data_IF_127616574927
#
_entry.id   IF_127616574927
#
_cell.length_a   1.000
_cell.length_b   1.000
_cell.length_c   1.000
_cell.angle_alpha   90.00
_cell.angle_beta   90.00
_cell.angle_gamma   90.00
#
_symmetry.space_group_name_H-M   'P 1'
#
loop_
_entity.id
_entity.type
_entity.pdbx_description
1 polymer ?
#
# COMPACT_ATOMS: atom_id res chain seq x y z
N UNK A 1 -22.47 14.72 -4.29
CA UNK A 1 -22.64 15.63 -3.16
C UNK A 1 -22.05 16.82 -3.54
N UNK A 2 -22.46 17.21 -2.02
CA UNK A 2 -22.49 19.05 -1.77
C UNK A 2 -20.95 18.98 -1.37
N UNK A 3 -19.82 19.33 -1.99
CA UNK A 3 -18.68 20.15 -1.16
C UNK A 3 -18.75 20.78 -0.11
N UNK A 4 -18.41 20.63 1.42
CA UNK A 4 -19.05 22.35 2.20
C UNK A 4 -17.96 22.91 1.79
N UNK A 5 -18.47 24.08 1.74
CA UNK A 5 -18.50 25.18 1.18
C UNK A 5 -17.38 25.95 2.11
N UNK A 6 -16.78 25.27 3.25
CA UNK A 6 -15.67 25.57 4.76
C UNK A 6 -14.44 24.81 3.68
N UNK A 7 -13.22 25.46 4.07
CA UNK A 7 -12.03 24.88 4.02
C UNK A 7 -11.90 24.29 4.95
N UNK A 8 -11.36 22.86 5.00
CA UNK A 8 -11.05 21.57 6.37
C UNK A 8 -10.06 22.48 6.92
N UNK A 9 -9.00 23.05 5.94
CA UNK A 9 -7.87 23.80 7.18
C UNK A 9 -8.08 24.83 8.14
N UNK A 10 -9.55 25.09 8.56
CA UNK A 10 -10.32 26.18 8.98
C UNK A 10 -10.32 25.28 10.46
N UNK A 11 -10.47 24.21 10.07
CA UNK A 11 -10.56 22.50 11.90
C UNK A 11 -9.41 22.39 11.78
N UNK A 12 -7.84 22.50 11.68
CA UNK A 12 -6.97 21.58 12.00
C UNK A 12 -6.50 22.88 12.84
N UNK A 13 -6.69 23.00 14.18
CA UNK A 13 -6.10 23.95 14.94
C UNK A 13 -6.96 23.19 16.60
N UNK A 14 -6.18 23.27 17.50
CA UNK A 14 -6.09 22.73 18.90
C UNK A 14 -7.84 23.34 19.47
N UNK A 15 -8.07 22.30 19.71
CA UNK A 15 -9.49 22.36 20.76
C UNK A 15 -10.78 22.53 19.54
N UNK A 16 -10.46 21.79 18.33
CA UNK A 16 -11.47 21.86 17.51
C UNK A 16 -12.30 20.24 17.71
N UNK A 17 -12.86 20.03 17.31
CA UNK A 17 -13.78 18.46 17.98
C UNK A 17 -14.03 17.94 16.67
N UNK A 18 -13.32 17.06 15.82
CA UNK A 18 -13.23 16.28 14.98
C UNK A 18 -13.82 14.73 15.29
N UNK A 19 -15.05 14.39 14.53
CA UNK A 19 -15.46 12.91 14.45
C UNK A 19 -15.40 12.05 13.68
N UNK A 20 -14.43 11.04 13.73
CA UNK A 20 -14.20 10.08 12.51
C UNK A 20 -14.55 8.76 12.48
N UNK A 21 -15.77 8.91 11.33
CA UNK A 21 -16.66 7.60 11.05
C UNK A 21 -15.69 6.75 10.11
N UNK A 22 -15.73 5.59 10.70
CA UNK A 22 -14.73 4.03 10.74
C UNK A 22 -13.05 4.45 10.89
N UNK A 23 -13.57 5.14 11.98
CA UNK A 23 -12.04 5.37 13.18
C UNK A 23 -10.91 3.86 13.13
N UNK A 24 -10.99 3.39 12.94
CA UNK A 24 -10.36 1.79 12.93
C UNK A 24 -9.72 1.35 11.81
N UNK A 25 -9.99 1.82 10.64
CA UNK A 25 -9.72 1.92 9.29
C UNK A 25 -8.51 1.99 9.31
N UNK A 26 -7.34 1.22 8.22
CA UNK A 26 -5.99 0.87 8.39
C UNK A 26 -5.67 2.61 8.15
N UNK A 27 -5.95 3.45 7.59
CA UNK A 27 -5.62 4.98 6.94
C UNK A 27 -6.20 6.18 8.15
N UNK A 28 -7.51 6.00 8.93
CA UNK A 28 -8.06 6.49 9.44
C UNK A 28 -7.51 6.51 10.86
N UNK A 29 -6.97 5.38 11.63
CA UNK A 29 -6.33 5.24 12.45
C UNK A 29 -5.41 6.85 12.41
N UNK A 30 -3.99 6.38 11.58
CA UNK A 30 -2.97 7.45 11.49
C UNK A 30 -3.80 9.06 11.88
N UNK A 31 -5.14 8.76 11.20
CA UNK A 31 -5.57 10.31 10.74
C UNK A 31 -6.20 10.77 12.11
N UNK A 32 -6.64 9.78 12.90
CA UNK A 32 -6.79 10.28 14.11
C UNK A 32 -5.73 10.75 15.04
N UNK A 33 -4.84 9.79 14.86
CA UNK A 33 -3.52 10.25 15.86
C UNK A 33 -2.63 11.80 15.26
N UNK A 34 -2.62 11.47 14.66
CA UNK A 34 -1.89 12.91 13.33
C UNK A 34 -3.20 14.14 14.03
N UNK A 35 -4.72 14.35 13.99
CA UNK A 35 -5.03 15.50 14.48
C UNK A 35 -5.28 15.21 16.15
N UNK A 36 -4.99 14.52 17.22
CA UNK A 36 -4.60 14.59 18.07
C UNK A 36 -3.61 15.09 18.45
N UNK A 37 -2.00 14.57 17.91
CA UNK A 37 -1.26 15.44 17.45
C UNK A 37 -1.55 17.02 17.79
N UNK A 38 -1.91 17.25 16.92
CA UNK A 38 -1.99 18.37 16.05
C UNK A 38 -3.14 19.34 17.46
N UNK A 39 -3.36 18.29 18.45
CA UNK A 39 -4.21 19.77 19.70
C UNK A 39 -5.60 19.73 19.24
N UNK A 40 -6.36 18.64 18.03
CA UNK A 40 -8.06 18.28 18.05
C UNK A 40 -8.22 17.64 19.23
N UNK A 41 -9.24 17.53 19.36
CA UNK A 41 -10.31 16.52 19.97
C UNK A 41 -11.07 15.50 19.52
N UNK A 42 -10.36 14.59 19.32
CA UNK A 42 -10.54 13.24 18.46
C UNK A 42 -12.07 12.54 18.84
N UNK A 43 -12.98 12.29 18.72
CA UNK A 43 -14.05 11.11 18.82
C UNK A 43 -14.41 10.37 17.44
N UNK A 44 -14.62 9.12 17.45
CA UNK A 44 -15.15 8.91 16.28
C UNK A 44 -15.96 7.33 16.68
N UNK A 45 -16.39 6.52 15.77
CA UNK A 45 -16.98 4.95 15.51
C UNK A 45 -16.35 4.55 14.38
N UNK A 46 -17.01 3.10 14.55
CA UNK A 46 -16.38 1.95 14.00
C UNK A 46 -17.80 0.70 13.73
N UNK A 47 -17.30 -0.18 12.96
CA UNK A 47 -18.68 -1.37 13.22
C UNK A 47 -18.30 -2.25 14.04
N UNK A 48 -16.64 -2.28 14.51
CA UNK A 48 -16.55 -3.87 14.98
C UNK A 48 -15.74 -2.93 15.84
N UNK A 49 -15.47 -3.77 17.38
CA UNK A 49 -14.53 -3.88 18.38
C UNK A 49 -13.09 -4.59 17.99
N UNK A 50 -11.81 -3.88 17.48
CA UNK A 50 -10.43 -4.31 17.17
C UNK A 50 -9.67 -3.77 17.58
N UNK A 51 -8.02 -4.66 17.45
CA UNK A 51 -6.90 -4.43 18.38
C UNK A 51 -6.55 -2.70 18.08
N UNK A 52 -6.68 -1.92 17.04
CA UNK A 52 -6.84 -0.87 16.29
C UNK A 52 -8.03 0.28 17.02
N UNK A 53 -8.96 -0.52 17.49
CA UNK A 53 -10.14 0.59 18.39
C UNK A 53 -9.54 0.67 19.72
N UNK A 54 -9.10 -0.46 20.52
CA UNK A 54 -8.89 -0.78 21.95
C UNK A 54 -7.44 0.70 22.08
N UNK A 55 -6.87 0.55 21.14
CA UNK A 55 -5.67 1.32 21.38
C UNK A 55 -5.77 3.04 21.22
N UNK A 56 -7.04 3.39 19.74
CA UNK A 56 -7.62 4.88 19.78
C UNK A 56 -7.86 5.06 21.46
N UNK A 57 -8.59 3.81 22.36
CA UNK A 57 -9.51 4.26 23.91
C UNK A 57 -8.43 4.49 24.57
N UNK A 58 -6.89 3.25 24.47
CA UNK A 58 -5.78 3.84 25.32
C UNK A 58 -5.47 5.24 25.45
N UNK A 59 -5.66 5.93 24.00
CA UNK A 59 -4.96 7.06 23.91
C UNK A 59 -5.93 8.22 24.41
N UNK A 60 -7.28 8.11 24.72
CA UNK A 60 -8.00 8.92 25.47
C UNK A 60 -9.38 8.92 24.22
N UNK A 61 -8.84 8.39 23.22
CA UNK A 61 -10.44 8.82 22.00
C UNK A 61 -11.38 8.18 22.13
N UNK A 62 -12.47 8.77 22.36
CA UNK A 62 -13.67 8.34 22.63
C UNK A 62 -14.28 7.67 21.37
N UNK A 63 -14.67 6.12 20.99
CA UNK A 63 -14.93 5.74 19.98
C UNK A 63 -16.19 4.70 20.57
N UNK A 64 -17.07 5.16 19.53
CA UNK A 64 -18.58 4.21 19.54
C UNK A 64 -18.36 2.68 18.99
N UNK A 65 -19.70 2.03 19.16
CA UNK A 65 -19.51 0.72 18.16
C UNK A 65 -20.46 0.86 17.49
N UNK A 66 -20.42 0.79 16.29
CA UNK A 66 -21.80 0.84 15.34
C UNK A 66 -22.05 2.31 14.70
N UNK A 67 -22.95 2.49 14.09
CA UNK A 67 -23.11 3.54 13.24
C UNK A 67 -24.43 4.23 13.90
N UNK A 68 -24.31 5.63 15.47
CA UNK A 68 -25.55 6.43 14.97
C UNK A 68 -25.61 7.95 15.25
N UNK A 69 -26.41 8.65 14.92
CA UNK A 69 -26.78 10.30 14.60
C UNK A 69 -26.07 10.61 16.05
N UNK A 70 -26.37 10.00 17.11
CA UNK A 70 -26.44 10.21 18.57
C UNK A 70 -24.55 10.41 19.31
N UNK A 71 -23.73 9.54 18.57
CA UNK A 71 -22.31 9.42 18.00
C UNK A 71 -21.42 10.52 17.75
N UNK A 72 -22.44 11.57 17.05
CA UNK A 72 -21.97 13.16 16.63
C UNK A 72 -21.75 14.07 17.91
N UNK A 73 -22.20 13.61 18.88
CA UNK A 73 -22.36 14.58 20.10
C UNK A 73 -21.70 16.29 19.71
N UNK A 74 -20.66 17.16 20.13
CA UNK A 74 -20.91 18.08 19.97
C UNK A 74 -19.76 18.27 19.15
N UNK A 75 -19.60 17.90 17.73
CA UNK A 75 -18.51 17.64 17.32
C UNK A 75 -18.24 18.84 16.26
N UNK A 76 -17.62 19.30 15.52
CA UNK A 76 -17.17 20.52 14.59
C UNK A 76 -17.47 20.48 13.25
N UNK A 77 -16.29 18.94 13.16
CA UNK A 77 -16.97 18.32 11.88
C UNK A 77 -16.79 17.11 11.74
N UNK A 78 -17.35 16.11 10.51
CA UNK A 78 -17.02 14.91 10.13
C UNK A 78 -16.20 14.45 9.70
N UNK A 79 -15.44 13.30 9.73
CA UNK A 79 -13.97 13.16 8.74
C UNK A 79 -15.05 11.54 8.45
N UNK A 80 -14.64 11.01 7.22
CA UNK A 80 -15.61 9.44 6.68
C UNK A 80 -14.38 8.96 6.12
N UNK A 81 -14.14 7.82 5.89
CA UNK A 81 -13.84 6.84 4.54
C UNK A 81 -14.83 7.07 3.50
N UNK A 82 -13.86 6.50 2.37
CA UNK A 82 -15.03 6.31 0.97
C UNK A 82 -15.55 5.14 1.43
N UNK A 83 -15.75 4.11 2.22
CA UNK A 83 -16.63 2.71 2.65
C UNK A 83 -17.80 3.18 3.04
N UNK A 84 -17.82 4.56 3.30
CA UNK A 84 -19.02 5.06 4.71
C UNK A 84 -19.88 6.22 3.34
N UNK A 85 -21.00 6.10 2.94
CA UNK A 85 -21.64 6.72 1.98
C UNK A 85 -22.83 7.78 3.18
N UNK A 86 -23.33 8.14 2.27
CA UNK A 86 -24.34 9.43 2.58
C UNK A 86 -25.60 9.08 3.19
N UNK A 87 -26.30 7.67 3.17
CA UNK A 87 -27.14 7.38 3.94
C UNK A 87 -26.82 6.82 5.45
N UNK A 88 -25.10 6.44 5.47
CA UNK A 88 -24.79 5.96 6.84
C UNK A 88 -25.45 7.38 7.90
N UNK A 89 -26.01 6.57 9.16
CA UNK A 89 -27.06 7.73 10.02
C UNK A 89 -25.96 8.88 10.75
N UNK A 90 -25.00 8.63 10.28
CA UNK A 90 -23.63 9.54 11.18
C UNK A 90 -23.39 10.56 10.24
N UNK A 91 -23.36 10.49 9.35
CA UNK A 91 -23.32 11.11 7.60
C UNK A 91 -24.43 12.25 7.93
N UNK A 92 -25.80 10.86 7.25
CA UNK A 92 -27.23 11.63 7.14
C UNK A 92 -27.39 12.65 8.50
N UNK A 93 -26.89 12.24 9.86
CA UNK A 93 -27.24 13.43 10.86
C UNK A 93 -26.06 14.64 10.80
N UNK A 94 -25.09 14.18 10.63
CA UNK A 94 -24.16 15.75 10.05
C UNK A 94 -24.82 16.76 9.54
N UNK A 95 -25.52 16.24 8.43
CA UNK A 95 -25.93 17.05 7.14
C UNK A 95 -27.37 17.97 7.47
N UNK A 96 -28.10 17.28 8.36
CA UNK A 96 -29.29 17.49 8.94
C UNK A 96 -28.72 18.65 9.90
N UNK A 97 -27.55 18.50 10.58
CA UNK A 97 -27.14 19.72 11.57
C UNK A 97 -26.49 20.61 10.89
N UNK A 98 -26.32 20.76 9.70
CA UNK A 98 -25.43 21.74 9.40
C UNK A 98 -23.49 21.03 9.51
N UNK A 99 -23.35 20.42 10.20
CA UNK A 99 -21.72 20.09 10.14
C UNK A 99 -21.45 19.66 8.58
N UNK A 100 -19.95 20.32 9.00
CA UNK A 100 -19.85 19.79 7.49
C UNK A 100 -18.99 18.48 7.78
N UNK A 101 -19.09 18.24 6.56
CA UNK A 101 -18.47 16.17 6.33
C UNK A 101 -17.01 16.78 4.68
N UNK A 102 -15.96 15.93 5.35
CA UNK A 102 -15.28 15.43 4.53
C UNK A 102 -14.81 14.10 4.34
N UNK A 103 -14.06 13.81 3.31
CA UNK A 103 -13.36 12.78 3.24
C UNK A 103 -12.44 12.57 3.49
N UNK A 104 -11.23 11.80 3.93
CA UNK A 104 -10.10 11.24 4.60
C UNK A 104 -9.38 11.72 3.45
N UNK A 105 -9.18 11.48 2.38
CA UNK A 105 -8.02 12.00 1.76
C UNK A 105 -8.42 13.31 1.76
N UNK A 106 -8.96 14.36 1.94
CA UNK A 106 -9.16 16.10 1.90
C UNK A 106 -8.66 16.17 3.27
N UNK A 107 -9.02 15.64 4.21
CA UNK A 107 -7.72 15.25 5.62
C UNK A 107 -6.48 15.62 5.22
N UNK A 108 -6.29 14.50 4.73
CA UNK A 108 -4.62 14.19 4.44
C UNK A 108 -4.08 15.44 3.91
N UNK A 109 -4.66 15.88 2.74
CA UNK A 109 -4.44 17.02 1.68
C UNK A 109 -4.16 18.34 2.73
N UNK A 110 -4.90 18.87 3.66
CA UNK A 110 -5.07 19.80 4.46
C UNK A 110 -3.89 19.40 5.48
N UNK A 111 -3.53 18.33 6.02
CA UNK A 111 -2.38 17.91 7.48
C UNK A 111 -1.11 18.52 6.15
N UNK A 112 -0.85 17.62 4.93
CA UNK A 112 0.46 17.87 4.46
C UNK A 112 0.75 18.95 4.32
N UNK A 113 -0.04 19.94 3.83
CA UNK A 113 0.43 21.62 3.73
C UNK A 113 1.01 22.05 4.92
N UNK A 114 0.71 21.15 6.17
CA UNK A 114 1.67 21.93 6.80
C UNK A 114 3.03 21.60 7.04
N UNK A 115 3.49 20.39 6.53
CA UNK A 115 4.72 20.55 5.91
C UNK A 115 5.40 20.91 5.07
N UNK A 116 6.67 20.79 4.98
CA UNK A 116 7.83 21.74 3.92
C UNK A 116 7.57 20.91 2.52
N UNK A 117 8.10 19.55 3.27
CA UNK A 117 8.40 18.27 1.95
C UNK A 117 7.02 17.06 2.29
N UNK A 118 6.48 17.44 1.58
CA UNK A 118 5.38 16.32 1.18
C UNK A 118 5.95 15.37 0.38
N UNK A 119 6.00 14.40 0.55
CA UNK A 119 6.41 12.93 -0.35
C UNK A 119 5.33 12.23 -0.75
N UNK A 120 4.95 11.99 -2.20
CA UNK A 120 3.48 10.76 -2.15
C UNK A 120 3.95 9.92 -3.35
N UNK A 121 4.23 8.67 -2.73
CA UNK A 121 4.65 7.57 -3.72
C UNK A 121 3.26 7.05 -4.38
N UNK A 122 3.26 7.11 -5.83
CA UNK A 122 2.00 6.65 -6.64
C UNK A 122 2.19 5.97 -7.41
N UNK A 123 1.38 4.75 -7.92
CA UNK A 123 1.20 3.92 -9.00
C UNK A 123 0.51 2.68 -8.99
N UNK A 124 0.58 2.04 -9.80
CA UNK A 124 -0.51 0.86 -9.62
C UNK A 124 -0.20 -0.06 -8.58
N UNK A 125 1.53 -0.51 -8.77
CA UNK A 125 2.13 -1.37 -7.98
C UNK A 125 3.29 -1.04 -6.99
N UNK A 126 3.68 -1.25 -5.92
CA UNK A 126 5.09 -1.67 -5.54
C UNK A 126 5.16 0.23 -4.17
N UNK A 127 3.82 0.85 -3.96
CA UNK A 127 3.45 2.10 -3.17
C UNK A 127 4.10 1.64 -1.92
N UNK A 128 3.55 0.67 -1.30
CA UNK A 128 3.95 0.03 0.37
C UNK A 128 5.19 0.08 0.43
N UNK A 129 5.75 -0.66 -0.70
CA UNK A 129 7.19 -1.45 -0.38
C UNK A 129 8.18 0.12 -0.85
N UNK A 130 7.79 0.88 -1.70
CA UNK A 130 8.89 2.09 -1.69
C UNK A 130 8.51 3.36 -0.76
N UNK A 131 7.25 3.17 -0.41
CA UNK A 131 7.08 4.37 0.90
C UNK A 131 7.67 3.79 2.26
N UNK A 132 8.00 2.38 2.12
CA UNK A 132 8.51 1.97 3.47
C UNK A 132 10.07 2.39 3.11
N UNK A 133 10.63 1.86 2.24
CA UNK A 133 12.26 2.08 1.35
C UNK A 133 12.71 3.33 2.02
N UNK A 134 11.50 4.47 1.54
CA UNK A 134 11.95 6.06 2.05
C UNK A 134 11.13 6.16 3.62
N UNK A 135 10.95 5.55 4.24
CA UNK A 135 10.73 5.97 5.79
C UNK A 135 11.98 5.45 6.30
N UNK A 136 12.55 4.05 5.72
CA UNK A 136 13.73 3.69 6.74
C UNK A 136 15.19 4.90 5.98
N UNK A 137 15.29 5.30 4.87
CA UNK A 137 15.87 6.38 4.42
C UNK A 137 16.17 7.54 5.40
N UNK A 138 14.84 8.06 5.38
CA UNK A 138 14.65 9.11 6.20
C UNK A 138 14.16 9.44 7.43
N UNK A 139 14.70 8.01 8.12
CA UNK A 139 14.78 7.47 9.37
C UNK A 139 16.06 7.27 9.64
N UNK A 140 17.24 6.86 8.88
CA UNK A 140 18.73 7.00 8.96
C UNK A 140 18.91 8.52 8.18
N UNK A 141 18.38 8.99 7.80
CA UNK A 141 19.18 10.58 7.68
C UNK A 141 18.84 11.65 9.24
N UNK A 142 17.98 10.91 10.22
CA UNK A 142 17.29 11.51 11.16
C UNK A 142 16.35 12.95 10.96
N UNK A 143 15.58 12.41 9.62
CA UNK A 143 14.55 13.54 9.65
C UNK A 143 13.48 13.60 9.98
N UNK A 144 13.58 12.58 10.91
CA UNK A 144 12.46 12.18 11.78
C UNK A 144 10.70 12.69 11.55
N UNK A 145 10.12 12.02 10.21
CA UNK A 145 9.52 11.94 9.39
C UNK A 145 7.89 11.92 9.95
N UNK A 146 6.86 12.05 9.61
CA UNK A 146 5.32 11.77 9.93
C UNK A 146 5.42 10.82 8.19
N UNK A 147 4.82 9.62 8.58
CA UNK A 147 4.29 8.43 7.67
C UNK A 147 2.94 7.81 7.73
N UNK A 148 2.39 7.88 6.41
CA UNK A 148 1.27 7.03 6.17
C UNK A 148 2.31 5.53 4.68
N UNK A 149 1.78 4.60 5.53
CA UNK A 149 1.61 3.39 4.90
C UNK A 149 0.81 2.31 4.69
N UNK A 150 0.19 2.02 3.59
CA UNK A 150 -0.81 1.35 3.07
C UNK A 150 -0.84 -0.52 4.06
N UNK A 151 0.50 -0.56 4.68
CA UNK A 151 0.56 -1.92 5.42
C UNK A 151 1.59 -1.59 6.67
N UNK A 152 1.92 -2.41 7.42
CA UNK A 152 2.67 -2.92 8.25
C UNK A 152 4.23 -2.53 8.20
N UNK A 153 4.78 -1.76 8.63
CA UNK A 153 6.29 -1.73 8.96
C UNK A 153 6.84 -2.33 9.87
N UNK A 154 7.54 -3.02 10.23
CA UNK A 154 7.89 -3.47 11.51
C UNK A 154 8.99 -3.00 12.13
N UNK A 155 9.62 -1.52 11.86
CA UNK A 155 9.83 -1.11 12.36
C UNK A 155 9.16 -0.29 13.18
N UNK A 156 8.61 0.13 12.81
CA UNK A 156 7.11 1.20 13.37
C UNK A 156 6.31 -0.09 14.55
N UNK A 157 5.98 -0.98 14.20
CA UNK A 157 5.32 -2.07 14.44
C UNK A 157 3.90 -1.25 14.20
N UNK A 158 3.83 -0.46 13.23
CA UNK A 158 2.60 0.05 12.50
C UNK A 158 2.52 0.37 10.90
N UNK A 159 1.60 0.74 10.73
CA UNK A 159 1.70 1.55 9.11
C UNK A 159 1.43 2.97 8.83
N UNK A 160 1.74 3.74 10.30
CA UNK A 160 2.13 5.01 10.34
C UNK A 160 3.01 5.28 11.20
N UNK A 161 3.58 6.78 11.14
CA UNK A 161 4.14 7.51 12.10
C UNK A 161 3.94 8.99 12.77
N UNK A 162 3.87 9.30 13.62
CA UNK A 162 4.18 11.04 13.40
C UNK A 162 5.14 11.31 14.10
N UNK A 163 5.98 12.03 13.18
CA UNK A 163 6.90 12.93 13.18
C UNK A 163 6.92 14.12 13.87
N UNK A 164 8.62 15.09 14.45
CA UNK A 164 8.56 15.99 14.75
C UNK A 164 9.07 16.94 13.36
N UNK A 165 9.30 16.28 12.77
CA UNK A 165 10.44 17.03 11.50
C UNK A 165 9.38 17.68 10.15
N UNK A 166 10.27 18.36 9.47
CA UNK A 166 9.32 19.26 8.16
C UNK A 166 8.64 18.09 7.06
N UNK A 167 9.29 16.93 7.53
CA UNK A 167 8.37 15.88 6.18
C UNK A 167 7.57 15.34 6.48
N UNK A 168 6.66 14.88 5.68
CA UNK A 168 5.91 13.90 5.34
C UNK A 168 5.84 12.95 4.50
N UNK A 169 5.62 11.73 4.61
CA UNK A 169 5.83 10.33 3.23
C UNK A 169 4.52 9.58 3.63
N UNK A 170 3.92 9.68 2.56
CA UNK A 170 2.83 9.22 2.12
C UNK A 170 2.10 8.08 0.94
N UNK A 171 1.56 7.11 1.31
CA UNK A 171 1.50 5.91 0.19
C UNK A 171 0.46 6.61 -0.22
N UNK A 172 -0.03 7.14 -1.78
CA UNK A 172 -0.77 7.99 -2.72
C UNK A 172 -1.57 7.04 -3.51
N UNK A 173 -2.69 6.08 -3.21
CA UNK A 173 -3.69 5.83 -3.82
C UNK A 173 -4.30 6.38 -5.03
N UNK A 174 -4.74 5.93 -6.31
CA UNK A 174 -5.33 6.31 -7.56
C UNK A 174 -6.75 5.56 -7.39
N UNK A 175 -7.10 5.00 -6.61
CA UNK A 175 -8.05 4.44 -6.61
C UNK A 175 -9.49 5.55 -6.32
N UNK A 176 -10.36 5.69 -7.01
CA UNK A 176 -11.48 7.17 -6.36
C UNK A 176 -10.74 8.49 -6.75
N UNK A 177 -9.75 8.43 -7.61
CA UNK A 177 -9.18 9.57 -7.56
C UNK A 177 -9.02 9.83 -6.00
N UNK A 178 -8.32 9.50 -4.83
CA UNK A 178 -8.44 10.15 -3.80
C UNK A 178 -6.67 11.51 -3.87
N UNK A 179 -5.35 10.33 -4.39
CA UNK A 179 -4.69 11.55 -4.25
C UNK A 179 -4.47 12.75 -4.77
N UNK A 180 -5.29 13.03 -5.72
CA UNK A 180 -5.96 14.15 -6.45
C UNK A 180 -6.28 15.29 -5.37
N UNK A 181 -6.70 15.04 -3.93
CA UNK A 181 -6.97 15.63 -2.65
C UNK A 181 -5.40 16.00 -2.25
N UNK A 182 -4.79 15.49 -2.84
CA UNK A 182 -3.07 15.80 -1.85
C UNK A 182 -2.59 16.93 -2.46
N UNK A 183 -1.57 17.46 -1.87
CA UNK A 183 -0.55 18.45 -2.34
C UNK A 183 0.36 18.04 -2.17
N UNK A 184 1.24 17.62 -3.17
CA UNK A 184 2.62 16.76 -2.68
C UNK A 184 4.05 18.13 -3.42
N UNK A 185 4.91 17.83 -2.81
CA UNK A 185 6.36 18.80 -3.03
C UNK A 185 6.94 17.99 -3.69
N UNK A 186 6.75 16.14 -3.68
CA UNK A 186 7.58 15.28 -4.65
C UNK A 186 6.80 13.91 -4.52
N UNK A 187 6.06 14.47 -6.18
CA UNK A 187 5.39 13.09 -6.51
C UNK A 187 5.83 11.86 -7.09
N UNK A 188 5.74 11.00 -6.60
CA UNK A 188 6.74 9.53 -7.25
C UNK A 188 5.82 8.87 -8.03
N UNK A 189 5.87 8.62 -9.13
CA UNK A 189 5.16 7.44 -9.86
C UNK A 189 6.15 6.60 -10.22
N UNK A 190 5.88 4.98 -9.78
CA UNK A 190 6.36 3.77 -9.88
C UNK A 190 6.07 3.02 -11.13
N UNK A 191 4.53 3.19 -11.52
CA UNK A 191 4.21 2.76 -12.87
C UNK A 191 2.58 2.80 -13.16
N UNK A 192 2.39 2.73 -14.02
CA UNK A 192 1.01 2.87 -14.40
C UNK A 192 0.13 1.65 -15.24
N UNK A 193 -0.49 0.69 -14.51
CA UNK A 193 -0.67 -0.10 -15.26
C UNK A 193 -2.49 -0.24 -15.30
N UNK A 194 -3.14 -1.16 -15.75
CA UNK A 194 -4.46 -1.32 -16.08
C UNK A 194 -4.96 -2.35 -14.19
N UNK A 195 -5.83 -1.23 -13.74
CA UNK A 195 -6.24 -1.55 -12.35
C UNK A 195 -7.67 -0.67 -11.86
N UNK A 196 -8.15 -1.12 -10.84
CA UNK A 196 -9.50 -0.27 -10.71
C UNK A 196 -10.54 -0.22 -11.68
N UNK A 197 -10.59 -1.17 -12.55
CA UNK A 197 -11.87 -0.81 -13.47
C UNK A 197 -13.06 -1.01 -13.40
N UNK A 198 -13.29 -1.11 -12.58
CA UNK A 198 -14.73 -0.66 -11.39
C UNK A 198 -14.71 0.92 -11.46
N UNK A 199 -13.57 1.62 -11.44
CA UNK A 199 -13.90 3.13 -11.41
C UNK A 199 -13.57 3.61 -12.81
N UNK A 200 -11.89 3.22 -13.23
CA UNK A 200 -11.56 3.73 -14.51
C UNK A 200 -12.53 3.08 -15.63
N UNK A 201 -12.13 3.51 -16.93
CA UNK A 201 -13.09 3.32 -18.02
C UNK A 201 -12.04 2.70 -18.37
N UNK A 202 -10.60 3.03 -18.74
CA UNK A 202 -9.93 2.30 -19.27
C UNK A 202 -8.13 2.70 -18.65
N UNK A 203 -7.09 2.03 -19.46
CA UNK A 203 -5.40 2.76 -19.57
C UNK A 203 -5.58 4.44 -19.29
N UNK A 204 -5.92 4.78 -20.76
CA UNK A 204 -5.81 6.33 -20.67
C UNK A 204 -6.47 6.85 -19.38
N UNK A 205 -7.62 6.94 -19.14
CA UNK A 205 -8.23 7.21 -17.92
C UNK A 205 -7.44 7.39 -16.61
N UNK A 206 -6.72 5.89 -16.48
CA UNK A 206 -5.73 5.74 -15.43
C UNK A 206 -4.64 6.90 -15.62
N UNK A 207 -3.88 7.11 -17.01
CA UNK A 207 -2.91 7.69 -17.33
C UNK A 207 -3.41 9.38 -16.79
N UNK A 208 -4.01 10.06 -17.25
CA UNK A 208 -4.93 11.16 -17.35
C UNK A 208 -5.15 11.35 -15.72
N UNK A 209 -5.22 10.73 -14.87
CA UNK A 209 -5.66 10.54 -13.54
C UNK A 209 -4.19 10.59 -12.64
N UNK A 210 -3.18 10.03 -13.02
CA UNK A 210 -1.75 10.28 -12.81
C UNK A 210 -1.37 11.47 -13.02
N UNK A 211 -1.41 11.70 -14.91
CA UNK A 211 -1.16 12.78 -15.09
C UNK A 211 -1.53 14.29 -14.30
N UNK A 212 -2.72 14.17 -13.83
CA UNK A 212 -3.40 15.40 -13.15
C UNK A 212 -2.64 15.77 -11.46
N UNK A 213 -1.95 14.13 -10.68
CA UNK A 213 -1.84 13.97 -9.52
C UNK A 213 -0.19 14.67 -9.91
N UNK A 214 0.53 14.42 -11.20
CA UNK A 214 1.73 14.92 -11.14
C UNK A 214 1.72 16.57 -11.53
N UNK A 215 0.59 17.08 -11.96
CA UNK A 215 0.68 18.34 -12.36
C UNK A 215 0.26 18.86 -10.89
N UNK A 216 -0.20 18.63 -9.75
CA UNK A 216 -0.35 19.28 -8.54
C UNK A 216 1.09 19.22 -7.78
N UNK A 217 1.81 19.57 -8.24
CA UNK A 217 3.53 19.55 -7.45
C UNK A 217 3.43 21.10 -8.41
N UNK A 218 3.73 21.38 -7.01
CA UNK A 218 4.27 23.04 -7.52
C UNK A 218 5.49 23.21 -8.34
N UNK A 219 5.72 24.42 -8.87
CA UNK A 219 7.32 24.64 -9.42
C UNK A 219 8.37 24.68 -8.89
N UNK A 220 8.10 24.87 -7.71
CA UNK A 220 9.51 24.84 -6.54
C UNK A 220 9.73 23.06 -6.37
N UNK A 221 8.75 22.19 -6.47
CA UNK A 221 8.66 20.98 -6.15
C UNK A 221 9.30 19.59 -7.26
N UNK A 222 9.50 18.55 -7.07
CA UNK A 222 9.63 17.50 -8.23
C UNK A 222 8.53 16.39 -8.79
N UNK A 223 8.90 16.05 -9.26
CA UNK A 223 7.87 15.04 -10.34
C UNK A 223 8.65 13.84 -10.01
N UNK A 224 9.34 12.84 -10.17
CA UNK A 224 9.94 11.80 -10.19
C UNK A 224 9.09 10.86 -11.05
N UNK A 225 9.66 9.99 -12.03
CA UNK A 225 8.52 8.96 -12.72
C UNK A 225 10.01 8.00 -13.30
N UNK A 226 9.04 6.83 -13.52
CA UNK A 226 9.79 5.19 -13.92
C UNK A 226 10.01 5.74 -15.20
N UNK A 227 11.31 5.34 -16.18
CA UNK A 227 11.41 5.92 -17.46
C UNK A 227 10.88 4.25 -18.36
N UNK A 228 11.44 3.28 -17.31
CA UNK A 228 10.98 2.06 -17.75
C UNK A 228 9.85 1.61 -18.51
N UNK A 229 8.86 2.54 -17.20
CA UNK A 229 7.73 2.18 -17.27
C UNK A 229 7.05 2.82 -18.48
N UNK A 230 6.04 2.31 -19.63
CA UNK A 230 5.34 3.26 -20.52
C UNK A 230 4.34 3.87 -19.98
N UNK A 231 3.13 3.02 -19.10
CA UNK A 231 2.55 4.55 -18.36
C UNK A 231 3.18 5.44 -17.48
N UNK A 232 3.53 5.00 -16.99
CA UNK A 232 4.38 5.99 -16.20
C UNK A 232 5.15 7.46 -16.79
N UNK A 233 5.92 6.77 -18.01
CA UNK A 233 6.40 7.69 -19.29
C UNK A 233 5.26 8.75 -19.68
N UNK A 234 4.00 8.01 -20.20
CA UNK A 234 2.53 9.11 -20.78
C UNK A 234 2.28 9.48 -19.87
N UNK A 235 2.06 9.21 -18.20
CA UNK A 235 1.60 10.09 -17.50
C UNK A 235 2.24 11.21 -16.81
N UNK A 236 3.40 11.47 -17.53
CA UNK A 236 4.37 12.78 -17.68
C UNK A 236 4.32 13.98 -18.45
N UNK A 237 4.17 13.22 -19.61
CA UNK A 237 4.29 13.38 -20.87
C UNK A 237 3.91 15.40 -20.86
N UNK A 238 4.19 16.07 -21.25
CA UNK A 238 3.79 17.43 -21.49
C UNK A 238 3.64 18.39 -20.00
N UNK A 239 4.20 17.91 -18.98
CA UNK A 239 4.35 18.64 -17.81
C UNK A 239 5.22 19.57 -18.03
N UNK A 240 4.64 20.83 -17.39
CA UNK A 240 5.68 22.16 -17.54
C UNK A 240 6.24 22.02 -16.37
N UNK A 241 6.73 20.67 -15.64
CA UNK A 241 7.80 20.43 -14.69
C UNK A 241 8.82 19.56 -15.46
N UNK A 242 9.72 19.88 -14.59
CA UNK A 242 11.37 19.20 -14.69
C UNK A 242 10.92 17.35 -14.04
N UNK A 243 10.80 16.56 -15.03
CA UNK A 243 10.56 15.40 -14.51
C UNK A 243 11.91 14.81 -14.31
N UNK A 244 11.93 14.51 -12.99
CA UNK A 244 13.28 13.53 -12.41
C UNK A 244 13.13 11.81 -12.74
N UNK A 245 13.95 11.49 -13.25
CA UNK A 245 13.50 10.36 -14.04
C UNK A 245 14.86 9.16 -13.73
N UNK A 246 14.03 8.42 -12.84
CA UNK A 246 14.80 6.97 -12.77
C UNK A 246 14.38 5.37 -13.50
N UNK A 247 15.43 4.86 -13.67
CA UNK A 247 15.75 3.70 -14.67
C UNK A 247 16.62 2.32 -14.12
N UNK A 248 16.20 1.26 -14.21
CA UNK A 248 17.42 -0.33 -14.12
C UNK A 248 17.78 -0.27 -15.62
N UNK A 249 16.97 -0.02 -16.98
CA UNK A 249 17.52 -0.55 -18.01
C UNK A 249 18.35 0.44 -18.77
N UNK A 250 18.03 2.41 -18.34
CA UNK A 250 18.33 3.07 -19.17
C UNK A 250 19.20 3.95 -18.30
N UNK A 251 20.63 4.07 -18.58
CA UNK A 251 21.49 4.82 -18.03
C UNK A 251 21.39 6.27 -18.42
N UNK A 252 20.82 6.27 -19.21
CA UNK A 252 20.46 8.44 -19.58
C UNK A 252 19.56 8.74 -18.70
N UNK A 253 19.00 7.90 -17.39
CA UNK A 253 18.05 8.74 -17.00
C UNK A 253 18.73 9.39 -15.75
N UNK A 254 18.45 10.21 -14.87
CA UNK A 254 18.58 11.33 -13.98
C UNK A 254 19.53 9.75 -12.83
N UNK A 255 18.55 9.18 -12.34
CA UNK A 255 18.76 7.71 -11.31
C UNK A 255 18.73 6.62 -11.92
N UNK A 256 19.82 5.87 -11.85
CA UNK A 256 20.02 4.43 -12.43
C UNK A 256 20.76 3.30 -11.77
N UNK A 257 20.41 1.91 -12.14
CA UNK A 257 21.42 0.92 -11.16
C UNK A 257 22.60 0.45 -12.34
N UNK A 258 23.23 0.37 -11.55
CA UNK A 258 24.94 0.22 -11.75
C UNK A 258 25.57 -1.41 -11.00
N UNK A 259 26.50 -1.79 -11.73
CA UNK A 259 26.83 -3.27 -11.63
C UNK A 259 25.91 -3.82 -10.38
N UNK A 260 24.62 -4.31 -11.14
CA UNK A 260 23.75 -5.80 -10.36
C UNK A 260 24.02 -6.68 -10.18
N UNK A 261 24.09 -7.49 -8.90
CA UNK A 261 24.64 -8.74 -8.49
C UNK A 261 23.38 -9.05 -7.84
N UNK A 262 23.17 -9.95 -7.91
CA UNK A 262 21.73 -11.29 -7.23
C UNK A 262 22.90 -12.05 -6.37
N UNK A 263 22.45 -11.99 -4.84
CA UNK A 263 22.75 -13.20 -4.16
C UNK A 263 21.74 -13.66 -3.60
N UNK A 264 21.51 -14.71 -3.68
CA UNK A 264 19.72 -15.67 -2.90
C UNK A 264 18.36 -14.71 -3.17
N UNK A 265 18.65 -14.42 -4.66
CA UNK A 265 17.24 -13.55 -5.14
C UNK A 265 17.25 -12.49 -4.37
N UNK A 266 18.63 -11.68 -3.90
CA UNK A 266 17.83 -10.25 -3.10
C UNK A 266 19.52 -8.98 -4.30
N UNK A 267 19.01 -8.54 -4.22
CA UNK A 267 19.87 -7.38 -5.87
C UNK A 267 21.12 -6.63 -4.52
N UNK A 268 22.35 -6.34 -4.84
CA UNK A 268 23.45 -5.85 -4.83
C UNK A 268 23.60 -4.83 -5.88
N UNK A 269 23.68 -3.32 -5.98
CA UNK A 269 23.52 -2.62 -6.83
C UNK A 269 24.20 -1.05 -6.05
N UNK A 270 25.02 -0.53 -7.61
CA UNK A 270 25.42 0.82 -7.07
C UNK A 270 24.20 2.11 -7.67
N UNK A 271 23.57 2.68 -6.95
CA UNK A 271 22.94 4.33 -6.66
C UNK A 271 23.59 5.27 -7.70
N UNK A 272 23.46 5.12 -9.42
CA UNK A 272 23.90 6.47 -9.83
C UNK A 272 22.91 7.71 -10.11
N UNK A 273 23.49 8.87 -9.79
CA UNK A 273 22.78 10.01 -10.05
C UNK A 273 23.61 11.60 -11.18
N UNK A 274 23.08 11.33 -11.87
CA UNK A 274 23.86 12.49 -12.91
C UNK A 274 24.99 11.58 -13.37
N UNK A 275 25.04 10.28 -13.53
CA UNK A 275 26.37 9.76 -13.72
C UNK A 275 27.75 9.70 -12.17
N UNK A 276 26.93 10.10 -11.24
CA UNK A 276 27.86 9.97 -10.16
C UNK A 276 27.39 8.87 -8.80
N UNK A 277 28.22 8.41 -8.19
CA UNK A 277 27.87 7.37 -7.56
C UNK A 277 27.33 7.93 -6.22
N UNK A 278 26.20 7.53 -5.98
CA UNK A 278 24.94 8.27 -4.05
C UNK A 278 25.22 7.23 -3.70
N UNK A 279 24.97 6.06 -3.94
CA UNK A 279 24.72 5.36 -2.51
C UNK A 279 25.05 3.38 -3.40
N UNK A 280 25.81 2.80 -1.98
CA UNK A 280 26.13 1.31 -2.62
C UNK A 280 24.62 0.44 -1.63
N UNK A 281 24.12 -0.34 -2.62
CA UNK A 281 22.95 -0.94 -1.89
C UNK A 281 22.91 -2.51 -1.83
N UNK A 282 22.89 -3.08 -0.59
CA UNK A 282 22.50 -4.37 -0.57
C UNK A 282 20.99 -4.66 -0.17
N UNK A 283 20.01 -5.04 -0.97
CA UNK A 283 18.66 -5.70 -0.62
C UNK A 283 18.67 -6.48 -0.05
N UNK A 284 18.03 -6.74 1.13
CA UNK A 284 17.49 -8.20 2.14
C UNK A 284 16.14 -8.05 1.41
N UNK A 285 15.38 -7.87 0.90
CA UNK A 285 14.07 -8.81 -0.12
C UNK A 285 14.12 -8.92 -1.39
N UNK A 286 13.57 -10.38 -1.83
CA UNK A 286 14.21 -10.28 -3.36
C UNK A 286 13.06 -9.93 -3.74
N UNK A 287 13.76 -10.16 -5.56
CA UNK A 287 12.97 -9.47 -6.86
C UNK A 287 13.53 -8.40 -7.13
N UNK A 288 13.56 -8.89 -8.68
CA UNK A 288 14.42 -7.26 -9.74
C UNK A 288 13.20 -6.20 -9.45
N UNK A 289 12.09 -6.34 -9.33
CA UNK A 289 11.51 -4.66 -9.56
C UNK A 289 11.59 -4.21 -7.60
N UNK A 290 12.24 -4.59 -6.81
CA UNK A 290 12.61 -3.81 -5.55
C UNK A 290 13.56 -3.03 -5.89
N UNK A 291 14.64 -3.50 -6.86
CA UNK A 291 15.72 -2.76 -7.43
C UNK A 291 15.06 -1.23 -7.89
N UNK A 292 13.78 -0.93 -8.57
CA UNK A 292 12.84 -0.56 -8.90
C UNK A 292 12.36 1.07 -8.04
N UNK A 293 11.64 0.49 -7.19
CA UNK A 293 11.32 0.77 -5.58
C UNK A 293 12.47 1.86 -4.84
N UNK A 294 13.76 1.09 -5.00
CA UNK A 294 14.71 1.84 -4.56
C UNK A 294 15.54 2.61 -4.99
N UNK A 295 15.11 2.89 -6.12
CA UNK A 295 15.87 3.41 -7.12
C UNK A 295 14.93 4.82 -6.95
N UNK A 296 13.61 4.54 -6.77
CA UNK A 296 12.38 5.30 -6.56
C UNK A 296 12.28 6.19 -5.36
N UNK A 297 12.80 5.50 -3.88
CA UNK A 297 13.12 6.15 -2.98
C UNK A 297 14.40 6.33 -2.62
N UNK A 298 15.41 6.88 -3.16
CA UNK A 298 16.56 7.11 -3.34
C UNK A 298 16.90 8.65 -3.97
N UNK A 299 15.49 8.58 -5.28
CA UNK A 299 15.31 9.91 -5.92
C UNK A 299 14.84 10.59 -5.47
N UNK A 300 13.56 10.26 -4.52
CA UNK A 300 13.08 11.31 -3.17
C UNK A 300 13.82 11.83 -2.52
N UNK A 301 15.01 10.86 -1.99
CA UNK A 301 15.85 11.17 -1.14
C UNK A 301 17.29 12.29 -1.50
N UNK A 302 17.12 11.78 -2.62
CA UNK A 302 18.41 12.94 -3.40
C UNK A 302 17.62 14.39 -3.56
N UNK A 303 16.24 14.18 -4.03
CA UNK A 303 16.29 15.92 -4.62
C UNK A 303 15.52 16.73 -3.20
N UNK A 304 15.41 16.03 -2.03
CA UNK A 304 15.45 16.56 -0.81
C UNK A 304 16.67 16.54 -0.14
N UNK A 305 17.97 16.67 -0.91
CA UNK A 305 19.20 16.49 -0.62
C UNK A 305 19.26 15.74 1.01
N UNK A 306 18.94 14.71 1.11
CA UNK A 306 19.03 13.50 1.82
C UNK A 306 20.73 12.97 1.76
N UNK A 307 21.53 12.47 2.16
CA UNK A 307 22.83 11.48 1.75
C UNK A 307 22.59 10.57 1.62
N UNK A 308 23.45 10.08 0.77
CA UNK A 308 23.66 8.94 -0.01
C UNK A 308 24.11 7.77 1.19
N UNK A 309 24.96 8.33 2.42
CA UNK A 309 25.37 6.97 3.68
C UNK A 309 23.78 6.85 4.04
N UNK A 310 22.56 7.59 4.33
CA UNK A 310 21.70 7.37 4.89
C UNK A 310 20.60 6.25 4.17
N UNK A 311 20.92 6.56 2.60
CA UNK A 311 20.13 5.57 1.52
C UNK A 311 21.24 4.17 1.49
N UNK A 312 22.27 4.44 1.73
CA UNK A 312 23.08 2.82 1.89
C UNK A 312 22.24 2.21 3.42
N UNK A 313 22.23 3.45 4.38
CA UNK A 313 21.84 2.17 5.64
C UNK A 313 20.60 2.33 6.11
N UNK A 314 19.79 2.81 5.12
CA UNK A 314 18.08 3.11 5.56
C UNK A 314 17.89 1.53 4.59
N UNK A 315 18.22 1.04 3.18
CA UNK A 315 17.84 0.01 2.56
C UNK A 315 18.61 -1.05 3.45
N UNK A 316 19.47 -1.03 3.57
CA UNK A 316 20.30 -2.34 4.13
C UNK A 316 19.35 -2.64 5.69
N UNK A 317 19.29 -1.77 5.90
CA UNK A 317 18.16 -2.03 7.44
C UNK A 317 16.74 -2.43 7.38
N UNK A 318 15.97 -2.27 5.96
CA UNK A 318 15.01 -2.58 5.14
C UNK A 318 14.97 -4.06 4.76
N UNK A 319 14.19 -4.76 6.02
CA UNK A 319 13.89 -6.04 5.44
C UNK A 319 12.57 -6.64 5.24
N UNK A 320 11.69 -5.49 4.69
CA UNK A 320 10.05 -5.46 3.54
C UNK A 320 9.45 -5.14 4.81
N UNK A 321 8.20 -5.18 4.19
CA UNK A 321 6.76 -4.70 4.80
C UNK A 321 6.28 -6.01 5.24
N UNK A 322 5.03 -5.58 5.92
CA UNK A 322 4.47 -7.07 6.41
C UNK A 322 3.48 -7.22 5.48
N UNK A 323 3.11 -8.48 4.83
CA UNK A 323 2.28 -9.03 4.30
C UNK A 323 2.97 -8.60 2.50
N UNK A 324 4.68 -8.15 2.02
CA UNK A 324 4.81 -8.33 1.21
C UNK A 324 6.20 -9.40 1.12
N UNK A 325 5.82 -10.33 0.89
CA UNK A 325 6.99 -11.71 0.80
C UNK A 325 7.34 -11.87 2.05
N UNK A 326 6.77 -11.64 3.25
CA UNK A 326 7.22 -11.29 4.80
C UNK A 326 7.54 -12.71 5.41
N UNK A 327 8.53 -13.26 5.50
CA UNK A 327 8.46 -14.27 6.07
C UNK A 327 7.97 -14.36 7.32
N UNK A 328 7.35 -15.69 7.52
CA UNK A 328 6.27 -15.76 9.04
C UNK A 328 7.06 -17.12 9.54
N UNK A 329 8.06 -17.86 9.32
CA UNK A 329 8.47 -18.69 9.86
C UNK A 329 8.95 -20.28 8.91
N UNK A 330 8.80 -21.46 10.08
CA UNK A 330 8.88 -22.55 9.08
C UNK A 330 8.06 -23.94 9.88
N UNK A 331 7.86 -24.62 8.95
CA UNK A 331 7.02 -25.51 9.06
C UNK A 331 7.32 -27.03 9.16
N UNK A 332 7.83 -27.99 9.70
CA UNK A 332 8.86 -29.36 9.31
C UNK A 332 9.79 -28.63 8.00
N UNK A 333 10.25 -27.79 8.30
CA UNK A 333 11.37 -27.94 6.56
C UNK A 333 10.98 -27.21 5.87
N UNK A 334 9.31 -26.59 5.37
CA UNK A 334 9.45 -25.78 4.66
C UNK A 334 9.10 -24.16 5.09
N UNK A 335 9.72 -23.39 4.18
CA UNK A 335 9.86 -22.14 4.85
C UNK A 335 8.26 -21.56 4.46
N UNK A 336 7.47 -20.29 5.53
CA UNK A 336 6.35 -19.97 5.30
C UNK A 336 6.54 -18.35 5.03
N UNK A 337 6.05 -18.06 4.03
CA UNK A 337 5.62 -16.58 4.11
C UNK A 337 4.50 -16.35 3.25
N UNK A 338 4.34 -15.09 3.91
CA UNK A 338 2.62 -14.00 3.24
C UNK A 338 2.74 -12.99 2.01
N UNK A 339 2.17 -12.80 1.66
CA UNK A 339 2.24 -11.71 0.56
C UNK A 339 0.55 -11.03 -0.13
N UNK A 340 0.50 -10.04 -0.04
CA UNK A 340 -0.71 -8.98 -0.54
C UNK A 340 -1.46 -9.69 -1.80
N UNK A 341 -0.13 -10.02 -2.70
CA UNK A 341 -0.02 -9.80 -4.02
C UNK A 341 -1.87 -10.33 -4.56
N UNK A 342 -2.74 -9.54 -4.96
CA UNK A 342 -4.34 -10.16 -5.36
C UNK A 342 -4.28 -9.73 -6.89
N UNK A 343 -3.38 -8.99 -7.61
CA UNK A 343 -3.67 -8.82 -9.21
C UNK A 343 -2.12 -9.87 -9.82
N UNK A 344 -3.47 -10.13 -11.06
CA UNK A 344 -1.96 -11.26 -12.04
C UNK A 344 -0.52 -10.80 -12.52
N UNK A 345 -0.56 -9.17 -12.50
CA UNK A 345 1.22 -8.94 -12.32
C UNK A 345 1.77 -8.87 -11.24
N UNK A 346 1.07 -8.88 -10.12
CA UNK A 346 1.93 -9.07 -8.83
C UNK A 346 2.30 -10.19 -8.48
N UNK A 347 1.16 -11.75 -8.77
CA UNK A 347 1.43 -12.84 -9.28
C UNK A 347 2.73 -13.02 -9.77
N UNK A 348 2.69 -12.71 -10.69
CA UNK A 348 3.66 -13.15 -11.64
C UNK A 348 4.96 -12.58 -11.40
N UNK A 349 5.09 -11.21 -11.04
CA UNK A 349 6.04 -10.80 -10.16
C UNK A 349 7.11 -11.63 -8.59
N UNK A 350 5.78 -11.96 -8.06
CA UNK A 350 5.66 -12.86 -6.95
C UNK A 350 6.22 -14.66 -7.60
N UNK A 351 5.78 -14.71 -7.62
CA UNK A 351 5.91 -16.46 -7.90
C UNK A 351 6.85 -16.42 -9.14
N UNK A 352 7.63 -15.59 -10.14
CA UNK A 352 8.80 -15.90 -10.57
C UNK A 352 10.20 -15.84 -9.60
N UNK A 353 10.06 -14.75 -9.00
CA UNK A 353 10.87 -14.20 -7.42
C UNK A 353 10.81 -15.84 -6.46
N UNK A 354 10.09 -16.17 -6.34
CA UNK A 354 9.53 -17.42 -5.23
C UNK A 354 10.49 -18.34 -6.10
N UNK A 355 10.30 -18.42 -7.17
CA UNK A 355 10.89 -19.84 -7.99
C UNK A 355 12.25 -19.45 -8.43
N UNK A 356 13.38 -18.54 -8.57
CA UNK A 356 14.47 -17.85 -8.43
C UNK A 356 15.12 -18.12 -7.00
N UNK A 357 14.63 -18.67 -5.91
CA UNK A 357 15.32 -18.47 -4.66
C UNK A 357 15.40 -19.81 -4.70
N UNK A 358 15.65 -21.05 -5.03
CA UNK A 358 16.13 -22.00 -5.26
C UNK A 358 15.80 -23.10 -3.57
N UNK A 359 14.36 -23.19 -3.72
CA UNK A 359 13.62 -23.90 -2.90
C UNK A 359 13.09 -25.02 -4.34
N UNK A 360 12.90 -26.26 -3.24
CA UNK A 360 12.38 -27.54 -4.46
C UNK A 360 11.36 -27.48 -4.75
N UNK A 361 10.32 -26.94 -4.07
CA UNK A 361 9.09 -26.61 -4.42
C UNK A 361 8.39 -25.61 -4.10
N UNK A 362 7.74 -24.54 -4.71
CA UNK A 362 6.77 -23.36 -4.46
C UNK A 362 5.25 -24.06 -4.74
N UNK A 363 4.51 -23.45 -3.41
CA UNK A 363 3.22 -24.05 -2.83
C UNK A 363 2.83 -22.81 -2.54
N UNK A 364 2.13 -22.40 -3.52
CA UNK A 364 0.87 -21.14 -3.03
C UNK A 364 -0.41 -21.75 -2.68
N UNK A 365 -1.06 -21.17 -2.09
CA UNK A 365 -1.88 -20.88 -1.15
C UNK A 365 -2.59 -19.44 -1.76
N UNK A 366 -3.59 -19.19 -2.56
CA UNK A 366 -3.39 -18.29 -3.17
C UNK A 366 -5.67 -18.10 -2.60
N UNK A 367 -5.82 -16.51 -2.37
CA UNK A 367 -7.37 -16.57 -2.09
C UNK A 367 -7.42 -15.22 -3.39
N UNK A 368 -8.04 -15.53 -4.06
CA UNK A 368 -8.88 -14.59 -5.20
C UNK A 368 -9.66 -13.36 -4.43
N UNK A 369 -9.35 -11.95 -4.50
CA UNK A 369 -10.13 -10.75 -3.77
C UNK A 369 -11.26 -10.11 -4.61
N UNK A 370 -12.22 -10.12 -4.58
CA UNK A 370 -13.43 -9.40 -5.18
C UNK A 370 -13.91 -10.32 -6.23
N UNK A 371 -15.19 -10.39 -6.66
CA UNK A 371 -15.94 -11.29 -7.84
C UNK A 371 -15.59 -10.66 -9.04
N UNK A 372 -15.30 -9.08 -9.11
CA UNK A 372 -15.48 -8.10 -10.70
C UNK A 372 -14.19 -8.90 -10.78
N UNK A 373 -13.08 -8.41 -10.59
CA UNK A 373 -11.77 -8.82 -9.92
C UNK A 373 -11.55 -10.18 -10.44
N UNK A 374 -11.93 -10.86 -10.09
CA UNK A 374 -11.96 -12.51 -10.22
C UNK A 374 -12.24 -12.69 -11.67
N UNK A 375 -13.39 -11.91 -12.04
CA UNK A 375 -14.39 -12.99 -13.67
C UNK A 375 -13.68 -11.57 -14.51
N UNK A 376 -13.19 -10.59 -14.21
CA UNK A 376 -12.21 -9.31 -15.33
C UNK A 376 -10.95 -10.24 -15.65
N UNK A 377 -10.17 -10.73 -14.77
CA UNK A 377 -8.71 -11.28 -15.32
C UNK A 377 -9.00 -12.76 -14.95
N UNK A 378 -9.67 -13.11 -14.76
CA UNK A 378 -9.97 -14.92 -15.25
C UNK A 378 -8.30 -15.53 -15.69
N UNK A 379 -8.94 -15.07 -17.08
CA UNK A 379 -7.52 -16.19 -17.72
C UNK A 379 -6.40 -15.42 -17.19
N UNK A 380 -5.80 -14.55 -17.46
CA UNK A 380 -4.43 -13.57 -16.46
C UNK A 380 -4.51 -14.60 -15.28
N UNK A 381 -5.42 -15.05 -14.36
CA UNK A 381 -4.99 -15.50 -12.89
C UNK A 381 -4.73 -16.93 -13.43
N UNK A 382 -5.44 -17.68 -14.20
CA UNK A 382 -5.22 -19.15 -14.72
C UNK A 382 -3.90 -19.50 -15.14
N UNK A 383 -3.33 -18.06 -15.88
CA UNK A 383 -1.53 -18.60 -16.59
C UNK A 383 -0.91 -18.39 -15.23
N UNK A 384 -1.03 -16.97 -14.40
CA UNK A 384 -0.27 -17.32 -13.53
C UNK A 384 -0.18 -18.42 -12.21
N UNK A 385 -1.38 -18.69 -12.30
CA UNK A 385 -1.76 -19.65 -10.80
C UNK A 385 -1.14 -21.15 -11.69
N UNK A 386 -0.42 -21.00 -12.51
CA UNK A 386 0.52 -22.57 -13.39
C UNK A 386 2.12 -22.05 -13.07
N UNK A 387 2.23 -20.50 -12.33
CA UNK A 387 4.20 -21.19 -12.30
C UNK A 387 4.29 -21.74 -10.95
N UNK A 388 3.31 -21.90 -9.94
CA UNK A 388 4.04 -22.79 -9.24
C UNK A 388 3.84 -24.32 -9.31
N UNK A 389 4.57 -24.94 -8.33
CA UNK A 389 4.96 -26.28 -8.65
C UNK A 389 3.69 -27.00 -7.95
N UNK A 390 2.74 -26.15 -6.86
CA UNK A 390 1.25 -26.86 -5.81
C UNK A 390 0.50 -25.39 -6.29
N UNK A 391 -1.03 -25.28 -6.81
CA UNK A 391 -1.70 -24.34 -6.49
C UNK A 391 -3.02 -24.53 -5.33
N UNK A 392 -3.01 -24.14 -4.25
CA UNK A 392 -4.22 -24.49 -3.40
C UNK A 392 -4.75 -22.71 -3.41
N UNK A 393 -6.41 -23.31 -4.11
CA UNK A 393 -7.00 -22.03 -3.88
C UNK A 393 -8.22 -21.88 -2.90
N UNK A 394 -8.20 -20.80 -2.32
CA UNK A 394 -9.21 -20.60 -1.11
C UNK A 394 -10.43 -20.03 -1.78
N UNK A 395 -11.73 -19.69 -1.08
CA UNK A 395 -12.69 -19.28 -1.78
C UNK A 395 -12.60 -17.91 -2.33
N UNK A 396 -12.88 -16.95 -2.80
CA UNK A 396 -12.93 -15.83 -3.47
C UNK A 396 -13.14 -15.20 -1.80
N UNK A 397 -12.51 -14.33 -1.55
CA UNK A 397 -12.58 -13.16 -0.22
C UNK A 397 -13.47 -12.01 -1.02
N UNK A 398 -14.66 -11.82 -0.66
CA UNK A 398 -15.60 -11.11 -1.23
C UNK A 398 -15.47 -9.07 -0.70
N UNK A 399 -14.94 -9.34 0.41
CA UNK A 399 -14.38 -7.97 0.55
C UNK A 399 -15.82 -7.15 0.82
N UNK A 400 -16.51 -5.90 0.19
CA UNK A 400 -17.62 -5.29 -0.20
C UNK A 400 -18.83 -6.02 -1.60
N UNK A 401 -18.92 -7.45 -1.91
CA UNK A 401 -19.09 -7.32 -3.16
C UNK A 401 -19.96 -8.45 -2.95
N UNK A 402 -21.49 -8.54 -3.42
CA UNK A 402 -22.69 -9.76 -3.48
C UNK A 402 -22.19 -10.81 -4.62
N UNK A 403 -22.20 -12.01 -4.99
CA UNK A 403 -21.83 -12.47 -5.74
C UNK A 403 -22.36 -12.51 -6.73
N UNK A 404 -23.23 -11.46 -7.76
CA UNK A 404 -23.81 -11.46 -8.84
C UNK A 404 -23.76 -12.05 -9.85
N UNK A 405 -22.49 -12.31 -10.55
CA UNK A 405 -21.34 -12.53 -11.43
C UNK A 405 -21.50 -14.39 -11.12
N UNK A 406 -22.37 -15.04 -10.19
CA UNK A 406 -21.95 -16.49 -9.97
C UNK A 406 -20.85 -17.13 -10.25
N UNK A 407 -19.96 -16.39 -9.84
CA UNK A 407 -17.93 -16.74 -9.71
C UNK A 407 -17.68 -17.62 -8.48
N UNK A 408 -16.91 -18.61 -8.40
CA UNK A 408 -15.77 -19.25 -7.05
C UNK A 408 -14.69 -19.90 -7.28
N UNK A 409 -13.80 -19.52 -6.56
CA UNK A 409 -12.29 -20.18 -7.26
C UNK A 409 -12.48 -21.45 -7.19
N UNK A 410 -13.36 -22.59 -7.70
CA UNK A 410 -13.58 -23.47 -8.04
C UNK A 410 -13.51 -23.76 -9.58
N UNK A 411 -14.16 -22.52 -10.11
CA UNK A 411 -14.07 -22.04 -11.52
C UNK A 411 -12.90 -21.78 -11.33
N UNK A 412 -11.59 -21.32 -11.61
CA UNK A 412 -10.36 -21.34 -11.44
C UNK A 412 -9.81 -22.37 -11.76
N UNK A 413 -10.02 -23.63 -10.57
CA UNK A 413 -9.23 -24.86 -9.79
C UNK A 413 -9.58 -26.06 -11.40
N UNK A 414 -10.73 -25.84 -11.93
CA UNK A 414 -10.99 -26.38 -12.63
C UNK A 414 -10.50 -26.15 -14.67
N UNK A 415 -9.75 -24.80 -14.26
CA UNK A 415 -8.31 -24.52 -15.56
C UNK A 415 -7.46 -24.83 -15.28
N UNK A 416 -6.57 -24.94 -13.93
CA UNK A 416 -5.89 -24.84 -13.63
C UNK A 416 -5.31 -26.19 -13.39
N UNK A 417 -4.23 -26.90 -14.10
CA UNK A 417 -3.87 -28.62 -14.27
C UNK A 417 -3.56 -28.92 -12.40
N UNK A 418 -4.23 -29.89 -11.93
CA UNK A 418 -3.77 -30.66 -10.64
C UNK A 418 -3.68 -29.57 -9.35
N UNK A 419 -4.43 -28.16 -9.51
CA UNK A 419 -4.82 -27.41 -8.09
C UNK A 419 -5.60 -27.84 -7.21
N UNK A 420 -6.16 -27.61 -6.23
CA UNK A 420 -6.30 -28.15 -4.92
C UNK A 420 -7.45 -26.80 -4.65
N UNK A 421 -8.96 -27.04 -4.83
CA UNK A 421 -9.52 -26.16 -4.27
C UNK A 421 -10.07 -26.58 -2.80
N UNK A 422 -10.16 -25.56 -1.59
CA UNK A 422 -10.78 -25.53 -0.62
C UNK A 422 -11.67 -24.62 -0.15
N UNK A 423 -12.69 -24.78 0.00
CA UNK A 423 -13.53 -23.94 0.71
C UNK A 423 -13.92 -23.10 2.08
N UNK A 424 -12.98 -23.47 2.62
CA UNK A 424 -12.56 -22.75 4.09
C UNK A 424 -11.17 -22.69 4.05
N UNK A 425 -10.62 -22.15 5.13
CA UNK A 425 -9.80 -21.49 5.57
C UNK A 425 -9.03 -22.48 6.30
N UNK A 426 -9.49 -23.07 7.14
CA UNK A 426 -9.08 -24.61 7.73
C UNK A 426 -9.09 -25.36 6.73
N UNK A 427 -9.43 -26.06 6.07
CA UNK A 427 -9.14 -26.80 4.70
C UNK A 427 -8.14 -26.45 3.88
N UNK A 428 -7.51 -24.87 3.62
CA UNK A 428 -6.33 -24.96 3.37
C UNK A 428 -5.16 -24.63 4.09
N UNK A 429 -5.02 -24.55 5.49
CA UNK A 429 -4.32 -24.99 6.78
C UNK A 429 -4.01 -26.79 6.54
N UNK A 430 -5.17 -27.70 6.15
CA UNK A 430 -5.19 -28.78 6.45
C UNK A 430 -4.14 -29.08 5.26
N UNK A 431 -4.52 -28.64 4.20
CA UNK A 431 -3.90 -29.37 2.93
C UNK A 431 -2.26 -29.26 2.96
N UNK A 432 -2.09 -27.16 3.13
CA UNK A 432 -0.70 -27.13 3.43
C UNK A 432 -0.57 -28.16 4.65
N UNK A 433 -0.36 -28.68 5.54
CA UNK A 433 0.18 -29.53 6.36
C UNK A 433 0.36 -31.26 5.71
N UNK A 434 -0.67 -31.00 5.06
CA UNK A 434 -0.22 -32.25 4.33
C UNK A 434 0.42 -32.63 3.25
N UNK A 435 0.61 -31.59 2.56
CA UNK A 435 1.82 -31.18 1.53
C UNK A 435 3.42 -30.63 1.72
N UNK A 436 3.17 -30.38 3.13
CA UNK A 436 4.48 -29.36 3.08
C UNK A 436 6.00 -30.59 3.15
N UNK A 437 6.76 -30.08 2.57
CA UNK A 437 8.21 -31.22 2.99
C UNK A 437 9.40 -29.96 3.55
N UNK A 438 10.96 -30.47 3.98
CA UNK A 438 11.67 -30.28 4.13
C UNK A 438 12.31 -29.78 2.47
N UNK A 439 12.39 -28.30 3.06
CA UNK A 439 12.95 -27.63 1.56
C UNK A 439 11.71 -27.38 0.79
N UNK A 440 10.64 -27.46 1.09
CA UNK A 440 9.85 -26.23 0.28
C UNK A 440 9.59 -25.23 0.47
N UNK A 441 8.80 -24.37 -0.41
CA UNK A 441 8.77 -22.70 -0.17
C UNK A 441 6.86 -22.93 -0.23
N UNK A 442 6.51 -22.56 1.21
CA UNK A 442 5.30 -22.32 1.54
C UNK A 442 4.82 -20.69 1.37
N UNK A 443 3.61 -20.31 0.06
CA UNK A 443 3.07 -18.90 0.23
C UNK A 443 1.74 -18.87 0.31
N UNK A 444 1.09 -18.22 1.15
CA UNK A 444 -0.02 -17.57 1.56
C UNK A 444 -0.30 -16.40 1.06
N UNK A 445 -1.00 -16.12 -0.10
CA UNK A 445 -1.24 -14.95 -0.88
C UNK A 445 -2.42 -14.58 -1.04
N UNK A 446 -2.84 -13.40 -1.02
CA UNK A 446 -4.29 -12.81 -1.64
C UNK A 446 -3.96 -11.16 -0.75
N UNK A 447 -5.31 -10.50 -0.85
CA UNK A 447 -5.50 -9.05 -0.23
C UNK A 447 -6.31 -9.13 1.10
N UNK A 448 -6.89 -10.86 0.94
CA UNK A 448 -8.09 -11.17 2.19
C UNK A 448 -7.49 -11.55 3.21
N UNK A 449 -8.31 -12.84 3.81
CA UNK A 449 -7.62 -12.51 4.99
C UNK A 449 -6.72 -14.55 5.20
N UNK A 450 -6.11 -14.83 4.15
CA UNK A 450 -5.35 -16.00 3.61
C UNK A 450 -4.50 -16.63 4.64
N UNK A 451 -3.80 -15.22 4.75
CA UNK A 451 -2.59 -14.83 5.85
C UNK A 451 -2.82 -15.86 7.10
N UNK A 452 -3.95 -16.00 7.77
CA UNK A 452 -4.44 -16.73 9.02
C UNK A 452 -4.10 -18.10 8.54
N UNK A 453 -4.40 -18.64 7.37
CA UNK A 453 -3.89 -20.37 7.13
C UNK A 453 -2.54 -19.99 7.11
N UNK A 454 -1.42 -19.59 7.09
CA UNK A 454 -0.21 -19.58 7.26
C UNK A 454 0.27 -19.65 8.77
N UNK A 455 -0.55 -18.82 9.42
CA UNK A 455 -0.31 -18.71 10.57
C UNK A 455 -0.89 -19.82 11.37
N UNK A 456 -2.01 -20.27 11.33
CA UNK A 456 -2.33 -21.71 11.83
C UNK A 456 -1.62 -22.60 11.47
N UNK A 457 -0.84 -22.67 10.44
CA UNK A 457 -0.14 -23.97 9.88
C UNK A 457 1.07 -23.75 10.69
N UNK A 458 2.00 -22.89 10.90
CA UNK A 458 2.93 -22.33 12.08
C UNK A 458 2.28 -22.84 13.53
N UNK A 459 1.36 -22.69 13.86
CA UNK A 459 0.91 -22.87 15.37
C UNK A 459 0.79 -24.66 15.78
N UNK A 460 0.61 -25.42 14.61
CA UNK A 460 0.71 -26.74 14.80
C UNK A 460 2.41 -27.65 14.58
N UNK A 461 3.57 -26.47 14.57
CA UNK A 461 4.58 -26.71 14.39
C UNK A 461 5.40 -27.03 15.52
#
# INVERSE_FOLDING_TARGET
MMHPTIDIKTFLKPGVRAHLAGIGGVSMCPLAEVLLGMGLIVQGSDMTESDTVCQLRAQGIDVAIGHSAENLKDCDLVIRTAAIHDENPEIAGAIARGIPVYERAQAWGAIMQHYENAVCFSGTHGKTTTTSMATHIFMAAQADPTVMIGGTLPMLHAGYRVGKGDTIILESCEYCNSFLNFFPTVAVILNVGEDHLDFFKDLKDIEHSFHAFADLVPQRGYVISNADDQGAREAVAGLNHPVFTFSLADRTADCYARDVAFFDGCASFDVMIHGQLYAHVDLHIPGKHNILNALAAASAAYVLSIPGQAVTRGLEDFHGAGRRFEHKGSYHGAAVYDDYAHHPAELHALLTTARSMGYERVICAFQPHTYSRTKALFDDFVRELQLPDITVLAEIYAAREQNVLGISSRDLAEKIPGSIYCSTLDKVTDTLAGLARPGDLILTVGAGDIFRAGEKLLERA
#
